data_IF_134076697230
#
_entry.id   IF_134076697230
#
_cell.length_a   1.000
_cell.length_b   1.000
_cell.length_c   1.000
_cell.angle_alpha   90.00
_cell.angle_beta   90.00
_cell.angle_gamma   90.00
#
_symmetry.space_group_name_H-M   'P 1'
#
loop_
_entity.id
_entity.type
_entity.pdbx_description
1 polymer ?
#
# COMPACT_ATOMS: atom_id res chain seq x y z
N UNK A 1 -21.13 59.94 -97.90
CA UNK A 1 -21.57 58.95 -97.22
C UNK A 1 -21.05 59.20 -95.77
N UNK A 2 -21.36 59.79 -95.18
CA UNK A 2 -22.49 61.00 -94.53
C UNK A 2 -21.87 61.24 -92.98
N UNK A 3 -21.44 62.93 -92.99
CA UNK A 3 -22.38 63.50 -91.91
C UNK A 3 -22.60 63.51 -90.62
N UNK A 4 -21.68 64.19 -90.04
CA UNK A 4 -22.16 65.21 -89.22
C UNK A 4 -24.04 65.08 -88.67
N UNK A 5 -24.54 65.12 -87.48
CA UNK A 5 -24.25 66.51 -86.42
C UNK A 5 -24.42 65.90 -84.81
N UNK A 6 -23.87 66.23 -83.66
CA UNK A 6 -24.29 67.63 -82.68
C UNK A 6 -25.46 67.30 -81.79
N UNK A 7 -25.64 67.74 -80.44
CA UNK A 7 -26.73 67.72 -79.62
C UNK A 7 -26.36 67.59 -78.25
N UNK A 8 -26.32 69.00 -77.37
CA UNK A 8 -26.89 69.46 -76.30
C UNK A 8 -26.86 68.92 -75.04
N UNK A 9 -25.81 69.67 -74.17
CA UNK A 9 -25.79 69.94 -72.45
C UNK A 9 -27.42 69.48 -71.86
N UNK A 10 -27.85 68.92 -70.92
CA UNK A 10 -27.42 70.16 -69.87
C UNK A 10 -26.99 69.36 -68.53
N UNK A 11 -26.08 70.25 -67.38
CA UNK A 11 -25.75 69.95 -66.02
C UNK A 11 -26.73 69.99 -64.71
N UNK A 12 -26.29 68.80 -64.34
CA UNK A 12 -26.73 68.40 -62.70
C UNK A 12 -26.23 67.42 -62.08
N UNK A 13 -26.25 67.53 -60.63
CA UNK A 13 -25.20 67.94 -59.83
C UNK A 13 -24.37 66.04 -59.29
N UNK A 14 -23.10 67.03 -58.54
CA UNK A 14 -22.51 65.91 -57.79
C UNK A 14 -23.12 65.25 -56.74
N UNK A 15 -22.88 63.95 -56.30
CA UNK A 15 -23.27 63.34 -55.36
C UNK A 15 -22.01 62.93 -54.54
N UNK A 16 -21.93 62.74 -53.75
CA UNK A 16 -20.51 61.85 -52.46
C UNK A 16 -21.04 60.20 -52.78
N UNK A 17 -19.40 59.93 -53.18
CA UNK A 17 -20.04 58.28 -52.79
C UNK A 17 -19.52 58.17 -51.07
N UNK A 18 -20.24 57.13 -49.96
CA UNK A 18 -19.83 57.20 -48.74
C UNK A 18 -18.88 57.12 -48.42
N UNK A 19 -18.01 57.31 -47.41
CA UNK A 19 -16.80 56.67 -46.66
C UNK A 19 -16.71 55.41 -46.40
N UNK A 20 -15.47 54.92 -46.80
CA UNK A 20 -15.34 53.66 -46.33
C UNK A 20 -15.24 53.19 -45.24
N UNK A 21 -15.72 52.40 -44.35
CA UNK A 21 -15.59 52.24 -42.80
C UNK A 21 -14.79 51.40 -42.46
N UNK A 22 -14.16 52.40 -41.14
CA UNK A 22 -13.20 51.89 -40.42
C UNK A 22 -13.53 51.19 -38.93
N UNK A 23 -14.40 50.47 -39.22
CA UNK A 23 -15.28 49.48 -37.89
C UNK A 23 -14.86 48.21 -37.91
N UNK A 24 -13.75 47.93 -38.61
CA UNK A 24 -13.30 46.00 -39.08
C UNK A 24 -11.94 45.62 -38.54
N UNK A 25 -11.28 46.92 -38.20
CA UNK A 25 -9.71 46.54 -37.77
C UNK A 25 -9.60 46.37 -36.09
N UNK A 26 -10.48 47.50 -35.53
CA UNK A 26 -10.62 47.64 -34.11
C UNK A 26 -10.69 46.30 -33.66
N UNK A 27 -12.05 45.36 -33.84
CA UNK A 27 -12.84 44.68 -33.33
C UNK A 27 -11.87 43.10 -33.64
N UNK A 28 -10.66 42.92 -34.26
CA UNK A 28 -9.70 41.99 -34.53
C UNK A 28 -9.00 42.06 -33.96
N UNK A 29 -8.14 43.09 -33.67
CA UNK A 29 -6.98 43.69 -32.57
C UNK A 29 -7.66 42.94 -31.19
N UNK A 30 -9.00 43.42 -30.69
CA UNK A 30 -9.45 43.45 -28.96
C UNK A 30 -9.62 42.08 -29.04
N UNK A 31 -10.39 41.21 -29.73
CA UNK A 31 -10.75 39.55 -30.40
C UNK A 31 -9.18 39.01 -30.16
N UNK A 32 -8.06 39.94 -30.70
CA UNK A 32 -7.18 38.60 -30.67
C UNK A 32 -5.79 38.57 -29.16
N UNK A 33 -6.26 40.13 -28.32
CA UNK A 33 -5.75 40.03 -26.94
C UNK A 33 -6.72 39.31 -26.20
N UNK A 34 -7.88 39.84 -26.16
CA UNK A 34 -8.88 38.36 -25.58
C UNK A 34 -8.70 37.34 -25.56
N UNK A 35 -8.55 36.54 -26.65
CA UNK A 35 -8.04 35.18 -26.91
C UNK A 35 -6.44 34.84 -26.71
N UNK A 36 -5.59 35.87 -26.66
CA UNK A 36 -4.37 35.63 -25.94
C UNK A 36 -4.42 35.60 -24.25
N UNK A 37 -5.33 36.54 -23.73
CA UNK A 37 -5.45 36.24 -22.23
C UNK A 37 -6.18 35.17 -21.65
N UNK A 38 -7.60 35.00 -22.54
CA UNK A 38 -7.77 33.50 -22.55
C UNK A 38 -6.69 32.27 -22.51
N UNK A 39 -5.85 32.25 -23.40
CA UNK A 39 -4.99 31.05 -23.43
C UNK A 39 -3.56 31.35 -22.51
N UNK A 40 -3.31 32.61 -22.29
CA UNK A 40 -2.48 32.23 -20.39
C UNK A 40 -2.83 31.97 -19.60
N UNK A 41 -4.33 32.30 -19.10
CA UNK A 41 -5.01 32.12 -18.15
C UNK A 41 -5.55 30.53 -18.12
N UNK A 42 -5.55 29.81 -19.26
CA UNK A 42 -5.60 28.46 -19.34
C UNK A 42 -4.65 27.82 -19.18
N UNK A 43 -3.43 28.08 -19.79
CA UNK A 43 -2.38 27.76 -19.16
C UNK A 43 -1.80 27.60 -18.04
N UNK A 44 -2.04 28.55 -17.49
CA UNK A 44 -1.61 28.88 -15.68
C UNK A 44 -2.53 28.24 -15.06
N UNK A 45 -3.91 28.14 -15.38
CA UNK A 45 -4.65 27.09 -14.57
C UNK A 45 -4.42 25.48 -14.65
N UNK A 46 -3.95 24.85 -16.04
CA UNK A 46 -3.54 23.81 -16.34
C UNK A 46 -1.95 23.51 -15.45
N UNK A 47 -1.09 24.32 -15.53
CA UNK A 47 0.26 24.38 -14.99
C UNK A 47 -0.31 24.10 -13.30
N UNK A 48 -1.17 24.60 -12.65
CA UNK A 48 -1.67 25.26 -11.64
C UNK A 48 -2.34 23.40 -11.17
N UNK A 49 -3.13 22.88 -12.26
CA UNK A 49 -3.69 21.77 -12.17
C UNK A 49 -3.06 21.00 -11.93
N UNK A 50 -2.02 20.96 -12.44
CA UNK A 50 -0.86 19.39 -12.86
C UNK A 50 0.10 19.69 -11.65
N UNK A 51 0.46 21.08 -11.15
CA UNK A 51 0.85 21.07 -9.88
C UNK A 51 0.36 20.83 -8.91
N UNK A 52 -0.88 20.63 -8.75
CA UNK A 52 -1.69 20.05 -7.70
C UNK A 52 -2.17 18.56 -7.76
N UNK A 53 -1.98 18.42 -9.10
CA UNK A 53 -2.42 16.66 -9.05
C UNK A 53 -0.49 16.41 -8.11
N UNK A 54 0.46 16.80 -8.59
CA UNK A 54 1.61 16.24 -8.53
C UNK A 54 2.39 16.68 -7.07
N UNK A 55 1.62 17.21 -6.18
CA UNK A 55 1.82 17.62 -4.99
C UNK A 55 0.66 16.71 -4.07
N UNK A 56 -0.52 16.22 -4.80
CA UNK A 56 -0.93 15.07 -4.40
C UNK A 56 -0.77 14.16 -4.54
N UNK A 57 0.03 13.82 -5.56
CA UNK A 57 0.91 12.06 -5.95
C UNK A 57 2.01 12.24 -5.34
N UNK A 58 2.58 13.33 -4.94
CA UNK A 58 3.73 13.54 -3.96
C UNK A 58 3.05 12.90 -2.40
N UNK A 59 2.38 13.46 -1.94
CA UNK A 59 1.59 13.71 -0.65
C UNK A 59 1.17 11.96 -0.52
N UNK A 60 1.05 11.17 -1.51
CA UNK A 60 0.38 10.03 -1.42
C UNK A 60 1.60 8.97 -1.32
N UNK A 61 2.86 9.38 -2.20
CA UNK A 61 3.77 8.05 -2.02
C UNK A 61 4.67 8.44 -1.48
N UNK A 62 5.20 9.85 -0.85
CA UNK A 62 6.52 10.15 -0.25
C UNK A 62 6.16 8.81 1.22
N UNK A 63 4.73 9.25 2.08
CA UNK A 63 5.09 7.70 2.52
C UNK A 63 5.17 6.85 2.82
N UNK A 64 4.87 5.70 1.43
CA UNK A 64 4.80 4.98 0.83
C UNK A 64 6.34 4.46 1.22
N UNK A 65 7.17 5.32 0.45
CA UNK A 65 9.03 5.20 0.68
C UNK A 65 9.66 5.46 2.23
N UNK A 66 9.17 6.17 2.79
CA UNK A 66 9.27 6.34 4.08
C UNK A 66 9.31 5.17 4.90
N UNK A 67 7.71 4.56 4.47
CA UNK A 67 7.80 3.26 5.16
C UNK A 67 9.03 2.11 5.46
N UNK A 68 9.71 2.04 4.21
CA UNK A 68 10.74 1.36 4.08
C UNK A 68 11.33 1.28 5.62
N UNK A 69 11.99 2.29 5.79
CA UNK A 69 12.51 2.28 6.85
C UNK A 69 11.98 1.94 8.09
N UNK A 70 10.94 1.52 8.41
CA UNK A 70 10.52 0.62 9.25
C UNK A 70 9.90 -0.90 8.99
N UNK A 71 10.51 -1.34 7.83
CA UNK A 71 10.44 -2.56 7.30
C UNK A 71 11.47 -3.92 8.46
N UNK A 72 12.01 -3.32 9.04
CA UNK A 72 12.62 -4.17 9.96
C UNK A 72 12.44 -3.82 11.39
N UNK A 73 12.36 -4.60 12.33
CA UNK A 73 11.72 -4.88 13.82
C UNK A 73 12.29 -5.68 14.04
N UNK A 74 12.18 -5.89 15.95
CA UNK A 74 13.03 -6.90 16.68
C UNK A 74 11.84 -7.87 17.19
N UNK A 75 12.28 -8.93 16.96
CA UNK A 75 11.64 -10.06 17.50
C UNK A 75 12.03 -10.48 19.17
N UNK A 76 11.47 -9.33 19.93
CA UNK A 76 11.68 -9.51 21.20
C UNK A 76 10.47 -9.68 21.58
N UNK A 77 10.02 -10.52 22.65
CA UNK A 77 9.27 -10.93 23.27
C UNK A 77 8.62 -10.19 24.38
N UNK A 78 7.40 -9.06 24.40
CA UNK A 78 7.12 -8.24 25.23
C UNK A 78 7.07 -8.46 26.59
N UNK A 79 7.34 -7.35 27.26
CA UNK A 79 6.97 -7.86 28.82
C UNK A 79 5.80 -7.59 29.55
N UNK A 80 5.23 -8.45 29.65
CA UNK A 80 3.99 -8.66 30.30
C UNK A 80 4.14 -8.65 31.98
N UNK A 81 3.03 -7.32 32.54
CA UNK A 81 2.47 -7.66 34.31
C UNK A 81 2.85 -9.45 34.62
N UNK A 82 3.41 -9.52 35.84
CA UNK A 82 3.77 -11.12 36.25
C UNK A 82 2.07 -11.16 36.99
N UNK A 83 1.80 -12.36 36.78
CA UNK A 83 0.65 -12.92 37.61
C UNK A 83 0.89 -14.16 39.05
N UNK A 84 0.49 -13.52 40.18
CA UNK A 84 0.86 -14.53 41.34
C UNK A 84 0.04 -15.40 41.83
N UNK A 85 0.14 -16.61 41.38
CA UNK A 85 -0.74 -17.49 41.81
C UNK A 85 -1.52 -17.61 43.19
N UNK A 86 -2.75 -17.71 43.72
CA UNK A 86 -3.15 -17.79 45.11
C UNK A 86 -3.06 -19.12 45.12
N UNK A 87 -3.66 -19.41 46.76
CA UNK A 87 -3.55 -20.92 46.78
C UNK A 87 -4.41 -21.58 46.28
N UNK A 88 -4.31 -22.92 45.19
CA UNK A 88 -4.65 -23.35 44.91
C UNK A 88 -5.06 -23.60 43.48
N UNK A 89 -4.38 -22.55 42.92
CA UNK A 89 -4.01 -22.00 40.96
C UNK A 89 -2.58 -22.28 40.61
N UNK A 90 -2.73 -22.88 39.78
CA UNK A 90 -1.33 -22.87 39.26
C UNK A 90 -0.45 -22.14 37.95
N UNK A 91 -0.05 -21.07 38.12
CA UNK A 91 0.96 -20.29 37.45
C UNK A 91 1.14 -20.95 35.88
N UNK A 92 0.30 -20.20 35.36
CA UNK A 92 1.03 -20.49 33.66
C UNK A 92 1.48 -19.60 32.79
N UNK A 93 2.65 -19.65 32.05
CA UNK A 93 3.27 -18.57 31.11
C UNK A 93 2.45 -18.77 29.66
N UNK A 94 2.64 -18.15 29.02
CA UNK A 94 2.25 -18.14 27.53
C UNK A 94 3.71 -18.49 27.16
N UNK A 95 3.73 -19.20 26.32
CA UNK A 95 5.10 -19.60 25.59
C UNK A 95 4.96 -19.44 24.30
N UNK A 96 6.00 -17.79 24.26
CA UNK A 96 5.63 -17.18 22.54
C UNK A 96 5.91 -17.82 21.59
N UNK A 97 6.70 -19.09 21.53
CA UNK A 97 7.69 -20.25 20.34
C UNK A 97 6.28 -21.14 19.74
N UNK A 98 4.97 -20.94 20.98
CA UNK A 98 3.96 -21.63 20.46
C UNK A 98 3.12 -21.20 20.29
N UNK A 99 2.33 -19.66 20.23
CA UNK A 99 1.64 -18.63 20.09
C UNK A 99 1.69 -17.73 18.95
N UNK A 100 0.57 -17.36 18.71
CA UNK A 100 0.57 -16.61 17.67
C UNK A 100 -0.90 -15.79 17.65
N UNK A 101 -0.93 -14.59 16.90
CA UNK A 101 -2.02 -13.32 17.00
C UNK A 101 -2.07 -13.68 15.46
N UNK A 102 -2.98 -13.72 14.83
CA UNK A 102 -3.35 -13.69 13.50
C UNK A 102 -4.74 -12.72 13.30
N UNK A 103 -4.30 -11.51 12.51
CA UNK A 103 -5.79 -11.06 11.79
C UNK A 103 -5.97 -11.07 10.37
N UNK A 104 -7.08 -11.02 10.18
CA UNK A 104 -7.42 -11.39 8.67
C UNK A 104 -8.45 -10.00 8.41
N UNK A 105 -8.78 -9.57 7.37
CA UNK A 105 -9.28 -8.57 7.02
C UNK A 105 -9.77 -8.35 5.48
N UNK A 106 -10.77 -8.54 4.52
CA UNK A 106 -11.24 -8.53 3.70
C UNK A 106 -10.75 -7.13 3.11
N UNK A 107 -10.20 -6.92 1.52
CA UNK A 107 -10.00 -5.93 0.79
C UNK A 107 -10.12 -6.02 -0.42
N UNK A 108 -10.38 -4.97 -1.00
CA UNK A 108 -10.93 -4.69 -2.81
C UNK A 108 -9.93 -4.09 -2.85
N UNK A 109 -9.40 -4.54 -4.04
CA UNK A 109 -7.88 -3.91 -5.18
C UNK A 109 -8.69 -3.63 -6.64
N UNK A 110 -8.36 -2.06 -7.07
CA UNK A 110 -9.02 -1.41 -7.80
C UNK A 110 -10.43 -1.43 -8.05
N UNK A 111 -10.85 -1.68 -7.16
CA UNK A 111 -12.50 -1.19 -7.27
C UNK A 111 -13.09 -2.51 -7.85
N UNK A 112 -12.41 -3.59 -8.13
CA UNK A 112 -12.79 -5.23 -8.65
C UNK A 112 -12.63 -6.61 -7.85
N UNK A 113 -11.29 -6.38 -7.33
CA UNK A 113 -10.84 -7.95 -6.89
C UNK A 113 -10.84 -8.04 -5.53
N UNK A 114 -11.84 -9.26 -4.78
CA UNK A 114 -11.64 -9.34 -3.36
C UNK A 114 -10.86 -10.41 -2.97
N UNK A 115 -10.37 -9.35 -2.06
CA UNK A 115 -9.25 -10.84 -1.59
C UNK A 115 -9.64 -10.76 0.13
N UNK A 116 -8.34 -11.23 1.23
CA UNK A 116 -8.34 -11.50 2.34
C UNK A 116 -6.75 -10.93 2.67
N UNK A 117 -6.61 -9.96 3.29
CA UNK A 117 -4.84 -9.88 3.86
C UNK A 117 -4.83 -10.60 5.32
N UNK A 118 -3.87 -10.99 5.57
CA UNK A 118 -4.07 -12.02 6.75
C UNK A 118 -2.74 -11.64 7.30
N UNK A 119 -2.23 -11.29 8.19
CA UNK A 119 -1.11 -11.40 8.97
C UNK A 119 -0.61 -11.92 10.40
N UNK A 120 0.75 -11.82 10.96
CA UNK A 120 0.71 -12.76 12.16
C UNK A 120 1.82 -12.21 12.78
N UNK A 121 1.52 -12.34 14.03
CA UNK A 121 3.05 -11.86 15.03
C UNK A 121 2.92 -13.30 16.49
N UNK A 122 4.00 -13.69 17.01
CA UNK A 122 4.28 -14.63 18.00
C UNK A 122 4.73 -13.95 19.19
N UNK A 123 5.06 -12.88 19.13
CA UNK A 123 5.25 -11.41 20.32
C UNK A 123 4.46 -11.72 21.62
N UNK A 124 4.37 -12.26 22.10
CA UNK A 124 3.02 -12.56 23.00
C UNK A 124 3.58 -12.82 24.59
N UNK A 125 3.35 -12.40 25.22
CA UNK A 125 3.46 -11.95 26.85
C UNK A 125 2.13 -12.30 27.87
N UNK A 126 1.97 -13.07 28.75
CA UNK A 126 1.14 -13.31 30.00
C UNK A 126 1.11 -13.90 30.69
N UNK A 127 0.44 -13.90 31.60
CA UNK A 127 -0.05 -14.98 32.85
C UNK A 127 -1.01 -15.32 32.68
N UNK A 128 -1.04 -16.88 33.45
CA UNK A 128 -2.74 -17.01 33.73
C UNK A 128 -2.77 -18.05 34.91
N UNK A 129 -3.33 -17.45 35.74
CA UNK A 129 -3.78 -18.70 37.19
C UNK A 129 -4.83 -19.31 37.16
N UNK A 130 -4.26 -20.88 36.61
CA UNK A 130 -5.40 -21.77 36.67
C UNK A 130 -6.08 -22.72 38.03
N UNK A 131 -7.40 -22.47 38.07
CA UNK A 131 -7.91 -23.02 39.24
C UNK A 131 -8.23 -24.24 38.67
N UNK A 132 -7.66 -25.83 38.72
CA UNK A 132 -8.23 -26.82 38.49
C UNK A 132 -9.23 -27.43 39.32
N UNK A 133 -9.62 -26.87 40.63
CA UNK A 133 -11.20 -27.41 41.43
C UNK A 133 -12.13 -26.52 40.97
N UNK A 134 -11.58 -25.44 40.58
CA UNK A 134 -12.86 -24.20 40.13
C UNK A 134 -12.81 -23.40 39.09
N UNK A 135 -12.79 -24.47 37.85
CA UNK A 135 -12.58 -23.47 36.78
C UNK A 135 -12.83 -21.50 36.68
N UNK A 136 -13.95 -21.57 37.20
CA UNK A 136 -14.40 -20.02 36.92
C UNK A 136 -13.74 -19.36 37.98
N UNK A 137 -13.17 -20.04 38.97
CA UNK A 137 -12.15 -18.76 40.09
C UNK A 137 -11.31 -19.06 39.10
N UNK A 138 -10.60 -18.99 37.70
CA UNK A 138 -9.38 -19.01 37.03
C UNK A 138 -9.16 -17.39 36.64
N UNK A 139 -8.03 -16.72 36.58
CA UNK A 139 -7.66 -15.60 36.23
C UNK A 139 -6.54 -15.56 35.19
N UNK A 140 -6.77 -14.50 34.62
CA UNK A 140 -5.87 -14.29 33.00
C UNK A 140 -5.26 -12.74 33.69
N UNK A 141 -3.85 -12.63 33.46
CA UNK A 141 -3.29 -11.73 33.91
C UNK A 141 -3.20 -10.60 32.53
N UNK A 142 -2.63 -9.41 32.50
CA UNK A 142 -2.77 -8.60 31.07
C UNK A 142 -1.65 -9.53 30.03
N UNK A 143 -2.51 -9.58 29.06
CA UNK A 143 -1.74 -10.33 27.51
C UNK A 143 -1.47 -8.98 27.24
N UNK A 144 -0.26 -8.82 26.54
CA UNK A 144 0.72 -8.01 25.60
C UNK A 144 1.23 -8.72 24.34
N UNK A 145 0.58 -8.01 23.49
CA UNK A 145 0.91 -8.15 22.19
C UNK A 145 1.98 -7.31 21.08
N UNK A 146 3.50 -7.45 21.12
CA UNK A 146 3.82 -6.71 20.12
C UNK A 146 3.43 -6.77 18.35
N UNK A 147 2.68 -5.74 18.07
CA UNK A 147 1.83 -5.16 16.99
C UNK A 147 2.73 -5.04 15.51
N UNK A 148 3.98 -4.39 16.21
CA UNK A 148 5.16 -3.81 15.42
C UNK A 148 5.48 -5.52 14.73
N UNK A 149 5.45 -6.61 15.55
CA UNK A 149 5.91 -7.87 14.49
C UNK A 149 4.71 -8.21 13.68
N UNK A 150 3.78 -7.28 13.68
CA UNK A 150 2.76 -8.14 12.59
C UNK A 150 3.45 -8.13 10.87
N UNK A 151 3.31 -9.30 10.91
CA UNK A 151 4.10 -9.67 9.52
C UNK A 151 2.56 -10.36 8.05
N UNK A 152 2.85 -10.34 7.15
CA UNK A 152 1.89 -10.44 6.25
C UNK A 152 2.83 -11.23 4.69
N UNK A 153 2.28 -11.25 3.53
CA UNK A 153 2.69 -11.81 2.61
C UNK A 153 3.10 -10.62 1.57
N UNK A 154 3.00 -9.45 2.60
CA UNK A 154 3.66 -8.05 1.40
C UNK A 154 4.08 -7.11 2.51
N UNK A 155 5.62 -7.12 2.41
CA UNK A 155 6.34 -6.34 3.42
C UNK A 155 6.19 -4.33 3.22
N UNK A 156 5.90 -3.92 2.16
CA UNK A 156 5.21 -2.65 1.92
C UNK A 156 4.04 -2.82 2.63
N UNK A 157 3.05 -3.55 2.92
CA UNK A 157 1.87 -3.74 3.41
C UNK A 157 2.38 -3.48 4.75
N UNK A 158 3.61 -3.79 5.28
CA UNK A 158 3.19 -4.35 6.86
C UNK A 158 4.00 -2.71 7.28
N UNK A 159 5.27 -2.09 6.44
CA UNK A 159 6.11 -0.98 6.73
C UNK A 159 4.69 0.10 6.63
N UNK A 160 3.30 0.12 5.96
CA UNK A 160 2.81 0.81 6.11
C UNK A 160 1.55 0.97 7.49
N UNK A 161 1.22 -0.48 7.57
CA UNK A 161 0.50 -0.09 9.10
C UNK A 161 1.14 -0.18 9.90
N UNK A 162 2.59 -0.57 10.13
CA UNK A 162 3.51 -0.06 11.13
C UNK A 162 3.52 1.61 11.29
N UNK A 163 3.96 2.06 10.21
CA UNK A 163 4.03 4.14 10.04
C UNK A 163 2.78 4.19 9.70
N UNK A 164 1.65 4.27 9.25
CA UNK A 164 0.41 5.24 9.60
C UNK A 164 -1.45 4.76 9.67
N UNK A 165 -1.11 3.36 9.77
CA UNK A 165 -2.59 2.93 10.28
C UNK A 165 -2.09 2.39 12.02
N UNK A 166 -2.04 1.33 12.08
CA UNK A 166 -1.76 0.93 13.38
C UNK A 166 -0.24 1.76 14.12
N UNK A 167 0.39 2.26 13.63
CA UNK A 167 1.28 3.71 13.94
C UNK A 167 2.20 2.62 14.95
N UNK A 168 2.74 1.46 15.02
CA UNK A 168 3.26 0.82 16.03
C UNK A 168 4.75 0.67 15.93
N UNK A 169 4.99 1.24 14.97
CA UNK A 169 6.60 2.35 15.35
C UNK A 169 6.81 3.08 16.40
N UNK A 170 5.57 3.32 17.03
CA UNK A 170 5.74 4.44 17.83
C UNK A 170 4.81 3.89 18.78
N UNK A 171 3.97 3.08 18.67
CA UNK A 171 2.96 2.11 19.97
C UNK A 171 2.80 0.68 19.35
N UNK A 172 3.79 -0.06 20.28
CA UNK A 172 4.52 -0.98 19.34
C UNK A 172 3.56 -1.82 20.51
N UNK A 173 3.15 -1.55 21.31
CA UNK A 173 2.40 -2.80 22.30
C UNK A 173 0.69 -2.82 21.85
N UNK A 174 0.39 -3.87 22.03
CA UNK A 174 -1.18 -3.77 21.98
C UNK A 174 -1.32 -4.53 23.66
N UNK A 175 -2.52 -4.27 24.51
CA UNK A 175 -3.05 -5.19 25.14
C UNK A 175 -4.37 -5.19 25.65
N UNK A 176 -4.38 -6.62 26.53
CA UNK A 176 -5.89 -7.01 26.98
C UNK A 176 -5.84 -7.25 28.28
N UNK A 177 -6.34 -6.16 28.73
CA UNK A 177 -6.97 -6.29 30.20
C UNK A 177 -8.36 -7.34 30.30
N UNK A 178 -8.29 -8.34 31.30
CA UNK A 178 -9.07 -9.09 31.67
C UNK A 178 -10.12 -8.63 32.87
N UNK A 179 -11.38 -9.37 32.31
CA UNK A 179 -12.50 -8.36 33.09
C UNK A 179 -13.53 -9.51 33.57
N UNK A 180 -13.49 -10.54 33.47
CA UNK A 180 -14.85 -11.59 33.42
C UNK A 180 -14.32 -12.77 32.39
N UNK A 181 -15.06 -14.07 33.16
CA UNK A 181 -15.40 -15.30 32.06
C UNK A 181 -16.63 -15.45 32.23
N UNK A 182 -17.44 -15.85 30.39
CA UNK A 182 -18.76 -16.34 30.94
C UNK A 182 -18.64 -17.73 30.53
N UNK A 183 -19.68 -18.66 30.79
CA UNK A 183 -19.56 -19.74 30.52
C UNK A 183 -18.73 -20.95 31.10
N UNK A 184 -17.67 -20.73 31.62
CA UNK A 184 -16.61 -21.75 32.27
C UNK A 184 -17.03 -22.18 33.64
N UNK A 185 -17.49 -23.22 34.15
CA UNK A 185 -17.47 -23.60 35.40
C UNK A 185 -16.86 -25.05 35.38
N UNK A 186 -16.95 -24.99 36.85
CA UNK A 186 -16.58 -26.62 37.38
C UNK A 186 -15.11 -27.05 37.77
N UNK A 187 -15.25 -28.46 37.86
CA UNK A 187 -13.52 -29.29 37.95
C UNK A 187 -13.02 -29.40 36.76
N UNK A 188 -11.96 -28.97 36.15
CA UNK A 188 -11.43 -29.59 34.89
C UNK A 188 -11.06 -31.06 35.34
N UNK A 189 -11.35 -31.37 34.04
CA UNK A 189 -10.77 -32.78 33.74
C UNK A 189 -9.61 -32.91 32.16
N UNK A 190 -8.65 -33.50 32.87
CA UNK A 190 -7.51 -33.73 32.06
C UNK A 190 -7.89 -33.56 30.49
N UNK A 191 -6.94 -32.91 29.57
CA UNK A 191 -7.73 -33.62 28.23
C UNK A 191 -8.91 -32.67 27.53
N UNK A 192 -10.09 -32.54 28.43
CA UNK A 192 -11.54 -32.20 28.19
C UNK A 192 -11.03 -30.68 27.29
N UNK A 193 -12.32 -30.53 26.55
CA UNK A 193 -12.17 -29.12 25.73
C UNK A 193 -13.47 -28.86 26.00
N UNK A 194 -12.97 -27.28 26.75
CA UNK A 194 -13.64 -26.46 27.23
C UNK A 194 -14.12 -25.20 26.21
N UNK A 195 -15.23 -24.76 26.25
CA UNK A 195 -16.03 -23.69 25.32
C UNK A 195 -16.43 -22.30 26.12
N UNK A 196 -15.95 -21.32 26.22
CA UNK A 196 -16.13 -20.11 26.64
C UNK A 196 -16.25 -18.60 26.05
N UNK A 197 -16.77 -17.83 27.03
CA UNK A 197 -15.99 -16.28 26.54
C UNK A 197 -14.91 -16.10 27.21
N UNK A 198 -14.23 -15.16 26.77
CA UNK A 198 -13.36 -14.15 27.77
C UNK A 198 -13.92 -12.74 27.47
N UNK A 199 -13.83 -11.76 28.35
CA UNK A 199 -14.55 -10.32 28.25
C UNK A 199 -13.57 -9.50 28.90
N UNK A 200 -13.06 -8.83 28.08
CA UNK A 200 -11.67 -7.44 28.90
C UNK A 200 -11.68 -6.28 27.71
N UNK A 201 -10.28 -5.39 27.93
CA UNK A 201 -10.38 -4.33 27.51
C UNK A 201 -9.16 -4.71 26.53
N UNK A 202 -9.22 -4.75 25.01
CA UNK A 202 -8.42 -4.59 24.09
C UNK A 202 -7.72 -2.36 23.65
N UNK A 203 -6.54 -2.68 24.68
CA UNK A 203 -5.50 -1.36 23.97
C UNK A 203 -4.99 -1.36 23.10
N UNK A 204 -4.81 -0.39 22.24
CA UNK A 204 -3.76 -0.05 20.81
C UNK A 204 -3.79 1.45 20.67
N UNK A 205 -2.68 1.40 20.56
CA UNK A 205 -2.20 3.07 20.79
C UNK A 205 -1.80 3.32 22.30
N UNK A 206 -3.39 4.34 22.62
CA UNK A 206 -3.73 4.91 23.41
C UNK A 206 -5.23 4.46 23.97
N UNK A 207 -5.94 3.98 23.13
CA UNK A 207 -7.46 3.88 23.02
C UNK A 207 -8.08 2.58 23.80
N UNK A 208 -8.41 2.09 24.81
CA UNK A 208 -9.37 1.25 25.18
C UNK A 208 -10.51 0.86 24.50
N UNK A 209 -11.21 -0.50 24.22
CA UNK A 209 -11.90 -1.08 23.68
C UNK A 209 -12.76 -2.34 24.37
N UNK A 210 -14.01 -2.09 24.91
CA UNK A 210 -14.40 -3.33 25.29
C UNK A 210 -14.15 -4.84 24.09
N UNK A 211 -13.82 -5.86 24.50
CA UNK A 211 -13.43 -6.91 23.58
C UNK A 211 -13.95 -8.47 24.06
N UNK A 212 -14.47 -9.14 23.36
CA UNK A 212 -15.50 -10.24 23.49
C UNK A 212 -14.60 -11.61 22.77
N UNK A 213 -14.04 -12.40 23.13
CA UNK A 213 -13.61 -13.30 22.35
C UNK A 213 -13.83 -14.58 22.89
N UNK A 214 -14.46 -15.07 21.60
CA UNK A 214 -14.81 -16.83 21.64
C UNK A 214 -13.63 -17.94 22.22
N UNK A 215 -13.96 -18.80 23.42
CA UNK A 215 -11.98 -19.05 23.74
C UNK A 215 -12.96 -20.75 23.49
N UNK A 216 -12.14 -21.34 22.86
CA UNK A 216 -11.70 -22.83 23.04
C UNK A 216 -10.62 -23.10 23.29
N UNK A 217 -10.50 -24.36 24.53
CA UNK A 217 -9.18 -24.18 25.50
C UNK A 217 -9.34 -25.84 26.06
N UNK A 218 -8.17 -26.26 26.29
CA UNK A 218 -7.91 -27.59 26.80
C UNK A 218 -5.88 -27.52 27.54
N UNK A 219 -6.47 -28.18 29.13
CA UNK A 219 -5.33 -28.48 29.64
C UNK A 219 -4.79 -29.89 29.85
N UNK A 220 -3.67 -30.55 29.51
CA UNK A 220 -3.19 -31.74 29.51
C UNK A 220 -2.11 -31.60 29.53
N UNK A 221 -0.80 -32.62 30.55
CA UNK A 221 0.13 -32.34 31.58
C UNK A 221 1.10 -31.15 31.81
N UNK A 222 0.34 -30.69 31.99
CA UNK A 222 0.90 -29.30 32.50
C UNK A 222 1.03 -27.85 31.32
N UNK A 223 0.38 -28.84 30.23
CA UNK A 223 -0.18 -27.51 29.16
C UNK A 223 -1.55 -26.94 28.94
N UNK A 224 -2.13 -25.66 29.00
CA UNK A 224 -2.93 -25.31 28.46
C UNK A 224 -2.18 -24.82 26.89
N UNK A 225 -3.43 -25.45 26.09
CA UNK A 225 -3.78 -24.81 24.91
C UNK A 225 -5.10 -24.38 24.66
N UNK A 226 -5.23 -23.08 24.00
CA UNK A 226 -6.25 -22.15 23.43
C UNK A 226 -6.59 -21.83 22.14
N UNK A 227 -7.51 -21.50 21.75
CA UNK A 227 -7.57 -20.56 20.31
C UNK A 227 -8.67 -19.70 20.51
N UNK A 228 -8.65 -18.57 20.59
CA UNK A 228 -9.61 -17.55 21.31
C UNK A 228 -9.77 -16.56 19.72
N UNK A 229 -11.13 -16.67 19.78
CA UNK A 229 -11.35 -15.26 18.25
C UNK A 229 -12.23 -13.95 19.05
N UNK A 230 -12.00 -12.95 18.03
CA UNK A 230 -12.45 -11.87 18.28
C UNK A 230 -12.84 -10.99 16.71
N UNK A 231 -13.70 -10.13 17.08
CA UNK A 231 -13.84 -9.31 15.84
C UNK A 231 -14.14 -7.89 16.37
N UNK A 232 -13.10 -7.52 15.75
CA UNK A 232 -12.76 -5.51 16.25
C UNK A 232 -12.99 -4.76 14.57
N UNK A 233 -13.45 -3.33 15.40
CA UNK A 233 -13.47 -2.45 14.46
C UNK A 233 -12.24 -1.26 14.14
N UNK A 234 -10.94 -1.21 12.97
CA UNK A 234 -10.11 -0.51 12.97
C UNK A 234 -10.46 0.71 13.32
N UNK A 235 -11.82 1.71 13.07
CA UNK A 235 -12.05 2.95 13.25
C UNK A 235 -11.64 3.11 14.81
N UNK A 236 -12.31 2.39 15.63
CA UNK A 236 -12.43 2.40 17.18
C UNK A 236 -10.47 3.27 17.62
N UNK A 237 -9.89 2.03 16.54
CA UNK A 237 -8.35 2.53 17.41
C UNK A 237 -7.80 3.80 16.39
N UNK A 238 -8.54 4.10 15.07
CA UNK A 238 -8.14 5.35 14.44
C UNK A 238 -7.04 4.43 13.46
N UNK A 239 -7.27 3.44 13.36
CA UNK A 239 -6.06 2.44 12.62
C UNK A 239 -6.94 1.77 10.96
N UNK A 240 -8.18 2.82 10.57
CA UNK A 240 -8.58 1.91 9.79
C UNK A 240 -10.52 2.91 10.01
N UNK A 241 -11.10 2.41 8.26
CA UNK A 241 -10.65 1.74 7.49
C UNK A 241 -9.61 2.07 6.22
N UNK A 242 -8.47 1.11 6.00
CA UNK A 242 -7.73 1.45 4.88
C UNK A 242 -8.16 1.93 3.50
N UNK A 243 -7.97 3.19 2.99
CA UNK A 243 -8.22 3.54 1.50
C UNK A 243 -6.80 4.15 1.37
N UNK A 244 -5.96 3.35 0.37
CA UNK A 244 -5.09 4.15 -0.22
C UNK A 244 -5.24 4.18 -2.20
N UNK A 245 -5.69 5.81 -2.01
CA UNK A 245 -6.03 6.54 -3.58
C UNK A 245 -6.38 5.43 -4.55
N UNK A 246 -7.50 4.76 -3.80
CA UNK A 246 -8.46 4.11 -4.95
C UNK A 246 -7.42 2.60 -5.58
N UNK A 247 -6.48 2.35 -5.03
CA UNK A 247 -5.90 0.95 -5.51
C UNK A 247 -6.13 -0.17 -4.45
N UNK A 248 -6.29 0.11 -3.30
CA UNK A 248 -6.49 -0.69 -1.82
C UNK A 248 -7.53 -0.39 -1.19
N UNK A 249 -9.00 -0.97 -0.41
CA UNK A 249 -9.38 -0.28 -0.11
C UNK A 249 -9.35 -1.88 1.12
N UNK A 250 -9.48 -1.58 2.50
CA UNK A 250 -9.82 -2.34 3.35
C UNK A 250 -11.18 -2.76 3.88
N UNK A 251 -12.26 -3.30 4.23
CA UNK A 251 -13.15 -3.35 5.44
C UNK A 251 -12.55 -2.58 6.67
N UNK A 252 -13.90 -2.56 7.41
CA UNK A 252 -13.31 -1.81 9.04
C UNK A 252 -13.58 -2.95 9.91
N UNK A 253 -14.15 -4.10 9.57
CA UNK A 253 -13.76 -5.08 10.71
C UNK A 253 -12.73 -6.26 10.18
N UNK A 254 -12.08 -6.73 11.59
CA UNK A 254 -10.98 -7.56 11.57
C UNK A 254 -11.53 -8.47 11.70
N UNK A 255 -11.32 -9.40 11.95
CA UNK A 255 -10.79 -10.89 13.11
C UNK A 255 -10.47 -11.35 13.31
N UNK A 256 -9.63 -11.17 14.16
CA UNK A 256 -8.33 -11.45 15.39
C UNK A 256 -8.65 -13.45 15.75
N UNK A 257 -7.49 -14.14 15.64
CA UNK A 257 -7.19 -15.26 16.16
C UNK A 257 -6.61 -15.42 16.88
N UNK A 258 -6.54 -15.47 18.02
CA UNK A 258 -4.99 -15.93 18.80
C UNK A 258 -5.35 -17.43 19.72
N UNK A 259 -3.88 -17.99 19.04
CA UNK A 259 -3.50 -19.11 19.19
C UNK A 259 -2.89 -19.09 20.57
N UNK A 260 -2.91 -19.87 21.74
CA UNK A 260 -1.87 -19.72 22.62
C UNK A 260 -1.61 -21.20 23.36
N UNK A 261 -0.63 -21.15 23.89
CA UNK A 261 0.08 -22.33 24.29
C UNK A 261 0.78 -21.30 25.66
N UNK A 262 0.46 -22.23 26.55
CA UNK A 262 0.77 -21.73 28.66
C UNK A 262 1.31 -23.12 29.29
N UNK A 263 1.96 -22.53 29.67
CA UNK A 263 3.19 -23.89 30.65
C UNK A 263 3.36 -23.29 31.80
N UNK A 264 3.81 -23.80 32.53
CA UNK A 264 4.61 -23.87 34.29
C UNK A 264 5.98 -23.23 33.97
N UNK A 265 5.94 -21.97 34.26
CA UNK A 265 6.87 -21.24 34.56
C UNK A 265 8.52 -21.56 35.38
N UNK A 266 7.63 -22.47 35.85
CA UNK A 266 9.06 -23.15 37.08
C UNK A 266 9.55 -24.43 36.33
N UNK A 267 8.93 -25.55 35.70
CA UNK A 267 9.02 -26.06 35.22
C UNK A 267 10.12 -26.42 33.82
N UNK A 268 9.85 -25.03 32.80
CA UNK A 268 9.90 -24.76 31.54
C UNK A 268 10.14 -23.51 31.48
N UNK A 269 11.61 -23.36 30.28
CA UNK A 269 12.23 -22.12 30.10
C UNK A 269 11.42 -21.20 29.12
N UNK A 270 10.89 -20.22 28.81
CA UNK A 270 10.42 -19.21 28.30
C UNK A 270 11.42 -18.31 27.51
N UNK A 271 11.30 -18.88 26.35
CA UNK A 271 11.21 -17.61 25.93
C UNK A 271 11.28 -16.30 25.45
N UNK A 272 12.65 -15.60 25.36
CA UNK A 272 12.70 -13.85 25.42
C UNK A 272 12.85 -13.48 23.66
N UNK A 273 12.66 -13.92 22.86
CA UNK A 273 13.18 -13.78 21.61
C UNK A 273 12.34 -15.12 20.53
N UNK A 274 11.39 -14.75 19.92
CA UNK A 274 10.68 -15.43 18.76
C UNK A 274 11.51 -15.13 17.47
N UNK A 275 11.20 -16.66 16.64
CA UNK A 275 11.48 -16.33 15.29
C UNK A 275 10.33 -15.50 14.67
N UNK A 276 11.21 -15.02 13.81
CA UNK A 276 10.39 -13.94 12.51
C UNK A 276 8.93 -15.47 12.18
N UNK A 277 7.31 -14.56 12.72
CA UNK A 277 6.12 -15.41 12.01
C UNK A 277 6.66 -15.95 10.54
N UNK A 278 6.96 -17.47 10.54
CA UNK A 278 7.13 -17.61 8.98
C UNK A 278 6.27 -17.13 8.18
N UNK A 279 6.66 -16.44 7.09
CA UNK A 279 6.28 -16.58 5.83
C UNK A 279 6.04 -18.29 5.77
N UNK A 280 4.90 -18.71 5.55
CA UNK A 280 4.52 -19.68 5.07
C UNK A 280 5.60 -19.99 3.95
N UNK A 281 6.20 -20.63 4.20
CA UNK A 281 7.92 -21.09 2.94
C UNK A 281 7.08 -21.75 1.47
N UNK A 282 7.06 -20.38 0.86
CA UNK A 282 6.28 -20.63 -0.02
C UNK A 282 6.81 -21.43 -0.78
N UNK A 283 5.84 -22.71 -0.89
CA UNK A 283 6.33 -24.18 -1.08
C UNK A 283 6.88 -24.40 -2.24
N UNK A 284 8.60 -24.93 -1.67
CA UNK A 284 9.46 -25.86 -2.85
C UNK A 284 8.56 -25.22 -4.30
N UNK A 285 8.37 -24.34 -5.15
CA UNK A 285 7.82 -23.45 -6.10
C UNK A 285 9.73 -22.79 -6.22
N UNK A 286 10.21 -23.12 -6.74
CA UNK A 286 11.32 -22.52 -8.04
C UNK A 286 10.77 -21.39 -8.39
N UNK A 287 10.80 -20.35 -7.29
CA UNK A 287 10.78 -19.00 -7.89
C UNK A 287 11.59 -18.50 -9.50
N UNK A 288 10.90 -17.24 -10.25
CA UNK A 288 11.13 -17.15 -11.20
C UNK A 288 12.83 -16.80 -10.86
N UNK A 289 13.50 -17.38 -11.73
CA UNK A 289 15.43 -16.83 -11.82
C UNK A 289 15.04 -14.87 -11.68
N UNK A 290 15.92 -13.98 -10.80
CA UNK A 290 16.11 -13.22 -11.32
C UNK A 290 16.84 -13.01 -12.45
N UNK A 291 18.21 -13.39 -12.32
CA UNK A 291 18.65 -13.00 -14.15
C UNK A 291 18.25 -13.00 -15.34
N UNK A 292 17.53 -14.11 -14.90
CA UNK A 292 17.07 -14.61 -16.29
C UNK A 292 15.28 -14.66 -16.78
N UNK A 293 14.34 -14.05 -15.98
CA UNK A 293 13.15 -13.87 -16.10
C UNK A 293 13.14 -12.38 -15.63
N UNK A 294 13.15 -12.07 -14.17
CA UNK A 294 13.04 -10.83 -13.80
C UNK A 294 13.61 -9.28 -14.33
N UNK A 295 14.80 -9.51 -13.84
CA UNK A 295 16.00 -8.59 -15.10
C UNK A 295 15.23 -8.18 -16.29
N UNK A 296 15.25 -8.97 -17.21
CA UNK A 296 14.83 -8.71 -18.57
C UNK A 296 13.65 -7.84 -18.52
N UNK A 297 12.51 -8.22 -17.82
CA UNK A 297 11.29 -7.02 -17.67
C UNK A 297 11.18 -6.10 -17.17
N UNK A 298 12.19 -6.15 -16.21
CA UNK A 298 12.34 -4.69 -15.62
C UNK A 298 13.35 -3.92 -16.40
N UNK A 299 14.55 -4.12 -17.39
CA UNK A 299 15.15 -3.74 -17.73
C UNK A 299 14.06 -3.31 -18.97
N UNK A 300 13.21 -3.86 -19.56
CA UNK A 300 12.47 -3.56 -20.67
C UNK A 300 11.15 -2.06 -20.41
N UNK A 301 10.87 -2.46 -19.17
CA UNK A 301 9.70 -1.88 -18.60
C UNK A 301 10.07 -0.86 -17.38
N UNK A 302 10.51 -0.75 -16.67
CA UNK A 302 10.69 -0.27 -15.76
C UNK A 302 12.22 0.81 -15.13
N UNK A 303 13.57 0.24 -15.75
CA UNK A 303 14.82 0.99 -15.68
C UNK A 303 14.98 1.96 -16.61
N UNK A 304 14.27 2.64 -17.15
CA UNK A 304 14.13 3.35 -18.35
C UNK A 304 13.82 4.57 -17.38
N UNK A 305 12.71 4.16 -16.89
CA UNK A 305 12.45 5.17 -15.94
C UNK A 305 12.48 5.24 -14.74
N UNK A 306 13.18 4.29 -13.88
CA UNK A 306 13.40 4.29 -12.49
C UNK A 306 14.65 4.35 -12.07
N UNK A 307 15.45 4.09 -13.25
CA UNK A 307 17.26 4.63 -13.00
C UNK A 307 17.60 5.79 -12.33
N UNK A 308 18.20 6.29 -11.80
CA UNK A 308 18.76 7.74 -11.11
C UNK A 308 19.00 8.36 -11.90
N UNK A 309 18.12 9.43 -11.99
CA UNK A 309 18.58 10.87 -12.64
C UNK A 309 16.97 11.02 -13.76
N UNK A 310 16.56 9.14 -13.97
CA UNK A 310 14.91 9.88 -14.70
C UNK A 310 13.56 10.07 -14.15
N UNK A 311 12.92 9.97 -15.03
CA UNK A 311 11.93 10.59 -14.47
C UNK A 311 11.01 9.93 -13.19
N UNK A 312 11.25 8.97 -13.65
CA UNK A 312 10.34 8.01 -12.18
C UNK A 312 11.31 7.91 -10.84
N UNK A 313 12.59 8.34 -10.72
CA UNK A 313 13.71 7.60 -10.30
C UNK A 313 12.98 9.05 -8.47
N UNK A 314 12.53 10.09 -8.90
CA UNK A 314 12.44 10.85 -7.50
C UNK A 314 11.15 10.03 -6.49
N UNK A 315 10.44 9.28 -7.20
CA UNK A 315 9.70 8.37 -6.59
C UNK A 315 10.36 7.47 -5.67
N UNK A 316 10.88 6.48 -7.23
CA UNK A 316 11.04 5.15 -6.67
C UNK A 316 12.70 4.58 -7.30
N UNK A 317 14.00 4.52 -6.99
CA UNK A 317 14.80 4.45 -7.55
C UNK A 317 15.16 2.91 -7.42
N UNK A 318 15.62 2.54 -9.17
CA UNK A 318 15.86 0.93 -9.33
C UNK A 318 17.19 0.67 -10.42
N UNK A 319 18.29 1.15 -9.09
CA UNK A 319 19.81 1.32 -9.80
C UNK A 319 20.48 -0.32 -9.95
N UNK A 320 19.66 -0.68 -9.23
CA UNK A 320 20.36 -2.36 -8.86
C UNK A 320 19.66 -3.48 -8.51
N UNK A 321 19.78 -4.57 -8.21
CA UNK A 321 19.21 -5.80 -7.85
C UNK A 321 18.44 -5.99 -6.51
N UNK A 322 19.65 -5.04 -5.92
CA UNK A 322 19.02 -5.39 -4.47
C UNK A 322 17.90 -3.75 -4.10
N UNK A 323 18.04 -3.02 -4.66
CA UNK A 323 17.03 -1.55 -5.00
C UNK A 323 16.01 -2.77 -5.09
N UNK A 324 15.77 -3.56 -6.45
CA UNK A 324 14.37 -4.16 -6.68
C UNK A 324 13.75 -5.36 -5.60
N UNK A 325 15.06 -5.93 -5.25
CA UNK A 325 14.48 -7.21 -4.12
C UNK A 325 13.59 -5.81 -2.96
N UNK A 326 14.33 -4.88 -3.18
CA UNK A 326 13.74 -4.39 -1.09
C UNK A 326 12.33 -3.81 -1.98
N UNK A 327 11.75 -3.68 -3.23
CA UNK A 327 10.62 -3.37 -3.38
C UNK A 327 9.56 -4.23 -4.09
N UNK A 328 10.00 -5.92 -4.11
CA UNK A 328 9.15 -6.92 -4.58
C UNK A 328 7.75 -6.91 -4.77
N UNK A 329 7.50 -6.40 -3.59
CA UNK A 329 6.04 -6.83 -3.38
C UNK A 329 5.01 -5.16 -3.85
N UNK A 330 5.76 -4.28 -4.08
CA UNK A 330 5.41 -3.26 -4.59
C UNK A 330 5.38 -3.26 -6.22
N UNK A 331 6.31 -3.56 -6.61
CA UNK A 331 6.06 -4.24 -7.97
C UNK A 331 5.39 -4.92 -8.69
N UNK A 332 5.18 -6.46 -7.72
CA UNK A 332 3.83 -7.10 -8.07
C UNK A 332 2.39 -6.17 -7.65
N UNK A 333 2.45 -5.36 -6.85
CA UNK A 333 1.26 -4.64 -6.40
C UNK A 333 1.04 -3.57 -7.89
N UNK A 334 1.81 -2.52 -8.17
CA UNK A 334 1.69 -1.83 -9.04
C UNK A 334 1.55 -2.04 -10.87
N UNK A 335 2.25 -3.50 -10.87
CA UNK A 335 2.21 -4.03 -12.13
C UNK A 335 0.38 -4.52 -12.28
N UNK A 336 0.29 -5.44 -11.34
CA UNK A 336 -1.18 -6.35 -11.27
C UNK A 336 -2.51 -5.40 -11.67
N UNK A 337 -2.24 -4.32 -10.60
CA UNK A 337 -3.07 -3.05 -11.03
C UNK A 337 -3.06 -2.14 -12.23
N UNK A 338 -2.15 -2.25 -13.08
CA UNK A 338 -2.01 -1.65 -14.47
C UNK A 338 -1.59 -0.19 -14.21
N UNK A 339 -1.18 0.19 -12.76
CA UNK A 339 -1.20 1.36 -12.20
C UNK A 339 0.67 2.19 -12.93
N UNK A 340 1.43 0.87 -13.29
CA UNK A 340 2.72 0.77 -13.69
C UNK A 340 2.88 -0.03 -15.01
N UNK A 341 3.65 0.04 -16.19
CA UNK A 341 3.90 1.39 -16.72
C UNK A 341 2.36 2.64 -16.81
N UNK A 342 2.86 3.44 -16.40
CA UNK A 342 1.81 4.63 -16.53
C UNK A 342 1.52 4.37 -18.42
N UNK A 343 -0.03 4.58 -18.63
CA UNK A 343 -0.50 4.45 -19.97
C UNK A 343 -1.82 5.27 -19.64
N UNK A 344 -1.82 6.51 -19.88
CA UNK A 344 -3.09 7.22 -19.64
C UNK A 344 -3.91 7.59 -21.36
N UNK A 345 -3.11 6.77 -22.03
CA UNK A 345 -4.25 6.76 -23.52
C UNK A 345 -5.24 5.27 -23.47
N UNK A 346 -6.33 5.53 -24.34
CA UNK A 346 -7.41 4.68 -24.33
C UNK A 346 -7.07 4.03 -25.52
N UNK A 347 -7.31 2.92 -25.56
CA UNK A 347 -7.60 1.37 -26.36
C UNK A 347 -8.61 1.92 -27.80
N UNK A 348 -9.39 2.94 -26.80
CA UNK A 348 -10.63 2.83 -28.18
C UNK A 348 -10.04 4.13 -29.42
N UNK A 349 -9.40 3.67 -30.00
CA UNK A 349 -8.62 4.61 -31.37
C UNK A 349 -7.67 3.47 -32.62
N UNK A 350 -6.61 4.25 -33.13
CA UNK A 350 -5.97 3.67 -34.05
C UNK A 350 -4.87 3.01 -33.15
N UNK A 351 -3.93 1.99 -33.51
CA UNK A 351 -3.22 1.19 -32.58
C UNK A 351 -2.16 2.26 -32.27
N UNK A 352 -1.59 2.41 -31.10
CA UNK A 352 -0.29 3.34 -30.87
C UNK A 352 0.60 2.68 -31.03
N UNK A 353 1.70 3.10 -31.47
CA UNK A 353 3.20 2.42 -31.33
C UNK A 353 4.00 2.87 -29.99
N UNK A 354 4.73 1.91 -29.51
CA UNK A 354 5.40 1.96 -28.70
C UNK A 354 4.34 1.81 -27.31
N UNK A 355 3.57 1.15 -27.09
CA UNK A 355 2.72 1.10 -26.01
C UNK A 355 3.64 0.37 -24.84
N UNK A 356 3.83 1.25 -23.48
CA UNK A 356 4.43 0.10 -22.61
C UNK A 356 3.48 -0.45 -22.25
N UNK A 357 3.15 -1.69 -22.73
CA UNK A 357 2.19 -2.41 -21.85
C UNK A 357 3.27 -3.45 -21.00
N UNK A 358 2.80 -4.29 -20.29
CA UNK A 358 3.30 -5.57 -19.47
C UNK A 358 2.73 -6.43 -19.81
N UNK A 359 2.77 -7.62 -20.29
CA UNK A 359 2.00 -8.86 -20.48
C UNK A 359 1.56 -9.41 -19.12
N UNK A 360 0.51 -10.21 -19.36
CA UNK A 360 -0.07 -10.82 -18.44
C UNK A 360 1.02 -11.89 -17.59
N UNK A 361 1.45 -12.44 -18.96
CA UNK A 361 2.36 -13.67 -18.49
C UNK A 361 3.87 -13.07 -17.67
N UNK A 362 4.17 -11.59 -18.17
CA UNK A 362 5.62 -11.34 -17.13
C UNK A 362 5.39 -10.34 -15.75
N UNK A 363 3.69 -10.07 -15.91
CA UNK A 363 2.99 -9.69 -14.58
C UNK A 363 2.91 -10.78 -13.88
N UNK A 364 2.68 -12.31 -14.20
CA UNK A 364 2.37 -13.26 -13.83
C UNK A 364 4.10 -13.97 -13.34
N UNK A 365 4.76 -13.78 -14.02
CA UNK A 365 6.57 -13.82 -13.41
C UNK A 365 6.56 -12.75 -12.34
N UNK A 366 6.55 -11.65 -12.05
CA UNK A 366 6.93 -10.59 -11.14
C UNK A 366 6.49 -11.04 -9.69
N UNK A 367 4.78 -11.11 -10.40
CA UNK A 367 3.84 -11.42 -9.20
C UNK A 367 4.51 -13.16 -8.17
N UNK A 368 5.08 -14.08 -8.96
CA UNK A 368 5.55 -15.05 -8.51
C UNK A 368 6.80 -14.81 -7.68
N UNK A 369 7.72 -14.20 -8.47
CA UNK A 369 8.75 -14.10 -7.89
C UNK A 369 8.89 -13.20 -6.35
N UNK A 370 7.86 -12.09 -6.84
CA UNK A 370 7.57 -11.78 -5.55
C UNK A 370 7.04 -12.36 -4.50
N UNK A 371 6.21 -13.15 -4.59
CA UNK A 371 5.11 -14.16 -3.73
C UNK A 371 6.41 -15.11 -2.91
N UNK A 372 7.59 -15.45 -3.39
CA UNK A 372 8.64 -16.24 -2.86
C UNK A 372 9.37 -15.35 -2.65
N UNK A 373 9.02 -13.96 -2.09
CA UNK A 373 10.02 -12.91 -1.28
C UNK A 373 11.31 -12.29 -2.07
N UNK A 374 10.44 -12.32 -3.54
CA UNK A 374 12.16 -11.57 -4.44
C UNK A 374 13.55 -12.33 -4.33
N UNK A 375 13.97 -13.65 -4.53
CA UNK A 375 14.58 -14.44 -4.24
C UNK A 375 15.57 -13.81 -5.01
N UNK A 376 17.03 -13.13 -5.00
CA UNK A 376 18.30 -13.04 -5.99
C UNK A 376 19.24 -14.16 -6.28
N UNK A 377 19.55 -14.26 -7.59
CA UNK A 377 20.77 -15.57 -7.87
C UNK A 377 21.68 -15.08 -8.52
N UNK A 378 21.73 -13.43 -8.46
CA UNK A 378 23.07 -12.81 -8.40
C UNK A 378 23.21 -11.89 -7.07
N UNK A 379 24.69 -10.94 -7.30
CA UNK A 379 25.07 -10.16 -6.37
C UNK A 379 23.60 -8.65 -6.27
N UNK A 380 23.42 -8.27 -5.48
CA UNK A 380 22.55 -7.08 -4.55
C UNK A 380 22.70 -5.85 -5.64
N UNK A 381 24.34 -5.56 -5.72
CA UNK A 381 25.08 -4.73 -6.42
C UNK A 381 25.30 -4.79 -7.78
N UNK A 382 24.68 -6.05 -8.28
CA UNK A 382 24.18 -6.42 -9.79
C UNK A 382 23.44 -5.02 -10.66
N UNK A 383 24.13 -4.40 -11.75
CA UNK A 383 23.51 -3.14 -12.15
C UNK A 383 21.93 -3.57 -13.23
N UNK A 384 21.44 -2.36 -12.77
CA UNK A 384 19.96 -2.82 -13.48
C UNK A 384 19.93 -1.73 -14.67
N UNK A 385 20.12 -2.00 -16.14
CA UNK A 385 20.08 -0.77 -17.14
C UNK A 385 19.09 -1.09 -17.91
N UNK A 386 18.61 -0.34 -18.34
CA UNK A 386 17.54 -0.20 -19.55
C UNK A 386 17.97 -1.06 -20.61
N UNK A 387 16.84 -1.81 -21.42
CA UNK A 387 17.22 -2.12 -22.79
C UNK A 387 17.25 -1.13 -23.95
N UNK A 388 18.20 -1.40 -24.58
CA UNK A 388 18.05 0.35 -25.51
C UNK A 388 16.64 0.61 -26.56
N UNK A 389 16.07 -0.48 -26.96
CA UNK A 389 14.40 -0.09 -27.36
C UNK A 389 14.00 0.78 -25.64
N UNK A 390 13.64 0.43 -24.85
CA UNK A 390 13.37 1.24 -23.62
C UNK A 390 14.32 2.28 -23.32
N UNK A 391 15.23 2.97 -23.86
CA UNK A 391 15.80 3.79 -23.44
C UNK A 391 15.43 4.85 -25.10
N UNK A 392 15.40 4.10 -26.02
CA UNK A 392 15.41 5.24 -26.89
C UNK A 392 13.74 6.07 -26.88
N UNK A 393 13.13 5.15 -26.14
CA UNK A 393 11.72 5.43 -26.18
C UNK A 393 11.64 6.66 -24.70
N UNK A 394 12.35 6.73 -24.24
CA UNK A 394 12.61 7.97 -23.00
C UNK A 394 12.28 9.79 -24.25
N UNK A 395 11.52 10.71 -23.53
CA UNK A 395 10.91 12.04 -24.36
C UNK A 395 12.63 12.60 -24.57
N UNK A 396 13.16 12.96 -25.58
CA UNK A 396 14.07 13.12 -26.25
C UNK A 396 14.78 14.28 -25.19
N UNK A 397 15.59 14.92 -25.15
CA UNK A 397 16.60 15.87 -24.34
C UNK A 397 15.88 16.58 -25.70
N UNK A 398 15.54 18.24 -25.24
CA UNK A 398 14.99 19.47 -25.95
C UNK A 398 16.06 19.33 -27.05
N UNK A 399 15.38 19.38 -28.63
CA UNK A 399 16.02 19.65 -29.50
C UNK A 399 15.42 21.01 -29.71
N UNK A 400 16.79 21.93 -29.45
CA UNK A 400 16.84 23.37 -30.30
C UNK A 400 16.88 23.38 -31.81
N UNK A 401 15.85 23.39 -32.51
CA UNK A 401 15.50 23.85 -33.59
C UNK A 401 15.46 25.23 -34.17
N UNK A 402 16.60 25.67 -34.76
CA UNK A 402 17.13 27.05 -35.17
C UNK A 402 16.18 27.27 -36.81
N UNK A 403 14.66 28.10 -36.13
CA UNK A 403 14.08 28.61 -37.52
C UNK A 403 14.69 29.84 -38.34
N UNK A 404 15.47 30.02 -39.47
CA UNK A 404 15.19 31.49 -39.86
C UNK A 404 13.76 32.33 -39.59
N UNK A 405 13.80 33.71 -39.39
CA UNK A 405 12.53 34.06 -39.45
C UNK A 405 12.13 34.00 -40.48
N UNK A 406 10.73 33.60 -40.23
CA UNK A 406 9.71 33.90 -41.57
C UNK A 406 9.42 35.02 -42.02
N UNK A 407 9.67 35.26 -43.31
CA UNK A 407 9.94 36.57 -44.40
C UNK A 407 9.02 35.78 -45.17
N UNK A 408 7.52 35.93 -44.54
CA UNK A 408 6.47 35.94 -46.04
C UNK A 408 6.61 36.44 -47.37
N UNK A 409 6.03 35.61 -48.55
CA UNK A 409 6.58 36.71 -49.81
C UNK A 409 5.35 37.26 -49.47
N UNK A 410 4.89 38.62 -49.74
CA UNK A 410 4.02 39.25 -50.08
C UNK A 410 3.34 39.16 -51.27
#
# INVERSE_FOLDING_TARGET
MSDHESGGEPSVPEVPEPPATAATAAGSAERSQTRRRLRIASLTGVAVALAAVGAFAYKQIKPVVDAQRYATVTYEVPVAPQLTAASGETLLRIDPTRSSLTYEIEETFAGAKRSTATGSTAGIAGDLALNTARLEDSRVGQIVVNIEQFESDNNLRDARIRQDFLQSHRYPLATFDFEEIEGLSGQLEEGETYEFQMLGHVTVKERPAASTWDVTASYDDGVLTATATATAKLSRFDAGPISIAGLVQTEDEVLLTLELTAVEPSANDIATTVERAGRLEAGSQEAPSYEQVIEPILEQHCASCHNSGQFGAHTLTLDDAGDVQAVSDGLKTVTQTGYMPPWFASDEGVELAHKPTISDEEIAALAAWSDAGGPLDVDPETPLDPTKEAAELLPRQDQELRIEPYTGSL
#
